data_IF_639457312979
#
_entry.id   IF_639457312979
#
_cell.length_a   1.000
_cell.length_b   1.000
_cell.length_c   1.000
_cell.angle_alpha   90.00
_cell.angle_beta   90.00
_cell.angle_gamma   90.00
#
_symmetry.space_group_name_H-M   'P 1'
#
loop_
_entity.id
_entity.type
_entity.pdbx_description
1 polymer ?
#
# COMPACT_ATOMS: atom_id res chain seq x y z
N UNK A 1 -33.94 -9.98 28.96
CA UNK A 1 -33.55 -9.53 27.37
C UNK A 1 -32.85 -7.73 27.92
N UNK A 2 -31.44 -7.78 28.13
CA UNK A 2 -30.89 -6.10 28.14
C UNK A 2 -30.49 -6.28 26.67
N UNK A 3 -31.41 -4.34 26.42
CA UNK A 3 -30.99 -4.36 25.09
C UNK A 3 -29.64 -3.95 24.69
N UNK A 4 -29.26 -3.72 23.15
CA UNK A 4 -27.98 -3.73 23.27
C UNK A 4 -27.49 -2.09 23.66
N UNK A 5 -26.76 -2.16 24.20
CA UNK A 5 -25.94 -0.75 24.57
C UNK A 5 -25.56 -0.09 23.38
N UNK A 6 -26.29 1.41 23.11
CA UNK A 6 -26.04 2.23 22.17
C UNK A 6 -24.21 2.77 22.29
N UNK A 7 -23.59 1.84 21.23
CA UNK A 7 -22.20 2.61 21.65
C UNK A 7 -22.00 3.76 20.48
N UNK A 8 -21.28 4.99 21.69
CA UNK A 8 -21.34 6.37 20.66
C UNK A 8 -20.61 6.18 19.25
N UNK A 9 -21.53 6.00 18.18
CA UNK A 9 -20.78 6.69 17.06
C UNK A 9 -19.61 7.77 17.03
N UNK A 10 -18.79 6.82 16.64
CA UNK A 10 -17.88 8.15 15.94
C UNK A 10 -18.10 8.88 14.83
N UNK A 11 -18.29 10.53 15.56
CA UNK A 11 -18.71 11.30 14.45
C UNK A 11 -17.90 11.55 13.30
N UNK A 12 -18.90 11.80 12.37
CA UNK A 12 -18.05 11.70 10.80
C UNK A 12 -16.82 11.80 10.24
N UNK A 13 -16.74 13.47 11.02
CA UNK A 13 -15.01 14.09 10.63
C UNK A 13 -14.10 13.82 11.09
N UNK A 14 -14.36 12.63 12.41
CA UNK A 14 -13.54 11.86 13.03
C UNK A 14 -12.76 10.84 12.52
N UNK A 15 -13.59 9.96 11.24
CA UNK A 15 -13.46 9.11 10.58
C UNK A 15 -12.64 9.19 9.18
N UNK A 16 -12.91 10.68 8.67
CA UNK A 16 -11.96 11.37 7.49
C UNK A 16 -10.97 11.77 7.81
N UNK A 17 -10.75 12.62 9.11
CA UNK A 17 -9.74 12.75 9.42
C UNK A 17 -8.10 11.62 9.72
N UNK A 18 -8.91 10.62 10.53
CA UNK A 18 -8.04 9.06 10.66
C UNK A 18 -7.45 8.99 9.40
N UNK A 19 -8.27 8.59 8.06
CA UNK A 19 -8.00 7.98 7.02
C UNK A 19 -7.09 8.66 6.55
N UNK A 20 -7.43 10.26 6.58
CA UNK A 20 -6.27 11.05 5.71
C UNK A 20 -4.84 11.27 6.90
N UNK A 21 -4.40 10.69 7.74
CA UNK A 21 -3.56 10.89 8.49
C UNK A 21 -2.58 9.28 8.23
N UNK A 22 -3.64 8.48 8.11
CA UNK A 22 -3.10 7.17 7.68
C UNK A 22 -2.12 7.47 6.08
N UNK A 23 -3.15 7.83 5.39
CA UNK A 23 -2.58 7.87 3.57
C UNK A 23 -1.50 9.08 4.04
N UNK A 24 -1.69 10.35 4.39
CA UNK A 24 -0.32 10.80 4.59
C UNK A 24 1.05 10.09 5.54
N UNK A 25 1.13 9.27 5.71
CA UNK A 25 2.55 8.52 6.13
C UNK A 25 2.21 7.58 5.57
N UNK A 26 1.05 6.73 5.38
CA UNK A 26 1.76 5.53 3.83
C UNK A 26 2.44 6.12 2.19
N UNK A 27 2.08 7.09 2.42
CA UNK A 27 2.46 7.32 0.96
C UNK A 27 3.98 8.16 1.29
N UNK A 28 4.60 8.76 2.07
CA UNK A 28 5.91 8.59 1.95
C UNK A 28 7.02 7.96 2.25
N UNK A 29 6.15 6.86 3.44
CA UNK A 29 6.91 5.56 3.88
C UNK A 29 7.32 4.55 2.62
N UNK A 30 5.73 4.71 1.74
CA UNK A 30 5.93 3.73 0.67
C UNK A 30 7.52 4.42 -0.85
N UNK A 31 7.43 5.65 -0.23
CA UNK A 31 8.33 6.48 -1.52
C UNK A 31 10.01 6.79 -0.39
N UNK A 32 9.72 6.09 0.87
CA UNK A 32 11.17 6.03 1.15
C UNK A 32 11.77 4.17 0.82
N UNK A 33 10.61 3.80 1.02
CA UNK A 33 10.95 2.23 1.09
C UNK A 33 11.40 1.99 -0.36
N UNK A 34 10.64 2.49 -1.42
CA UNK A 34 10.38 2.61 -2.70
C UNK A 34 11.97 3.04 -3.01
N UNK A 35 12.92 4.25 -2.84
CA UNK A 35 14.34 4.36 -2.80
C UNK A 35 14.85 3.73 -1.98
N UNK A 36 14.61 2.73 -1.12
CA UNK A 36 15.72 2.10 -0.38
C UNK A 36 15.66 0.82 -1.16
N UNK A 37 14.57 0.33 -1.67
CA UNK A 37 14.86 -0.99 -2.66
C UNK A 37 15.79 -0.71 -3.66
N UNK A 38 15.94 0.12 -3.96
CA UNK A 38 16.51 0.71 -5.57
C UNK A 38 18.01 1.00 -5.35
N UNK A 39 18.81 1.37 -4.22
CA UNK A 39 20.00 1.55 -3.82
C UNK A 39 20.56 0.60 -2.58
N UNK A 40 20.33 0.46 -1.55
CA UNK A 40 20.55 -0.09 -0.60
C UNK A 40 20.60 -1.51 -0.40
N UNK A 41 18.72 -2.05 -1.06
CA UNK A 41 18.33 -3.53 -1.26
C UNK A 41 18.80 -4.08 -2.34
N UNK A 42 18.78 -3.27 -3.82
CA UNK A 42 19.55 -4.06 -5.00
C UNK A 42 20.31 -5.20 -4.66
N UNK A 43 21.16 -5.47 -3.77
CA UNK A 43 21.96 -6.70 -3.11
C UNK A 43 21.19 -7.46 -3.04
N UNK A 44 20.03 -7.50 -1.98
CA UNK A 44 19.09 -8.66 -1.25
C UNK A 44 18.78 -9.53 -2.48
N UNK A 45 18.13 -9.05 -4.20
CA UNK A 45 17.74 -9.67 -4.88
C UNK A 45 15.94 -10.09 -4.28
N UNK A 46 15.48 -11.21 -3.93
CA UNK A 46 14.51 -11.73 -3.71
C UNK A 46 13.67 -11.32 -2.64
N UNK A 47 14.76 -11.15 -1.48
CA UNK A 47 14.55 -10.93 -0.37
C UNK A 47 13.56 -8.95 -0.25
N UNK A 48 13.69 -8.56 -1.40
CA UNK A 48 12.86 -7.09 -1.21
C UNK A 48 11.50 -7.50 -1.23
N UNK A 49 11.30 -8.48 -1.84
CA UNK A 49 9.92 -9.55 -2.28
C UNK A 49 8.76 -9.47 -0.85
N UNK A 50 10.09 -10.54 -0.11
CA UNK A 50 9.60 -10.67 0.74
C UNK A 50 9.67 -9.39 2.40
N UNK A 51 9.87 -8.44 2.07
CA UNK A 51 10.22 -7.29 3.19
C UNK A 51 8.37 -6.35 2.76
N UNK A 52 8.08 -6.41 1.23
CA UNK A 52 7.20 -5.78 0.63
C UNK A 52 6.10 -6.76 0.91
N UNK A 53 6.06 -7.60 0.79
CA UNK A 53 4.79 -8.83 1.61
C UNK A 53 4.45 -8.36 2.57
N UNK A 54 5.14 -8.63 3.72
CA UNK A 54 5.34 -8.03 5.20
C UNK A 54 4.72 -6.69 5.56
N UNK A 55 5.34 -5.78 4.92
CA UNK A 55 4.66 -4.39 4.71
C UNK A 55 2.86 -4.17 4.05
N UNK A 56 2.63 -5.32 3.17
CA UNK A 56 1.37 -5.36 2.39
C UNK A 56 0.31 -5.90 3.35
N UNK A 57 1.48 -7.07 4.01
CA UNK A 57 0.26 -7.84 5.33
C UNK A 57 -0.16 -6.74 6.67
N UNK A 58 1.17 -6.11 7.03
CA UNK A 58 1.40 -4.76 8.25
C UNK A 58 -0.36 -3.97 8.07
N UNK A 59 -0.07 -3.46 7.06
CA UNK A 59 -1.06 -2.25 6.43
C UNK A 59 -2.56 -2.81 6.21
N UNK A 60 -2.85 -4.21 5.56
CA UNK A 60 -3.91 -4.65 5.19
C UNK A 60 -4.46 -4.90 7.09
N UNK A 61 -4.02 -5.44 7.59
CA UNK A 61 -4.35 -5.88 9.38
C UNK A 61 -4.63 -4.27 9.80
N UNK A 62 -4.23 -3.25 9.25
CA UNK A 62 -5.06 -1.72 10.27
C UNK A 62 -6.10 -1.79 10.07
N UNK A 63 -7.14 -1.20 11.05
CA UNK A 63 -8.30 -1.36 11.54
C UNK A 63 -8.71 -0.34 10.51
N UNK A 64 -10.22 -0.81 9.82
CA UNK A 64 -10.65 0.39 9.12
C UNK A 64 -12.14 -0.51 8.09
N UNK A 65 -12.76 0.20 7.02
CA UNK A 65 -13.64 0.05 6.27
C UNK A 65 -12.68 -0.70 5.43
N UNK A 66 -13.51 -2.12 4.61
CA UNK A 66 -12.93 -2.94 3.66
C UNK A 66 -12.67 -1.85 2.18
N UNK A 67 -13.12 -1.05 2.23
CA UNK A 67 -12.65 0.12 1.24
C UNK A 67 -11.28 0.89 1.88
N UNK A 68 -11.66 1.51 2.94
CA UNK A 68 -10.45 2.15 3.18
C UNK A 68 -9.00 1.16 3.43
N UNK A 69 -9.72 -0.20 3.48
CA UNK A 69 -8.15 -1.34 3.27
C UNK A 69 -7.66 -1.17 2.02
N UNK A 70 -8.67 -1.46 1.24
CA UNK A 70 -8.37 -1.38 -0.35
C UNK A 70 -7.69 0.18 -1.16
N UNK A 71 -8.17 0.71 -0.40
CA UNK A 71 -7.52 2.32 -1.15
C UNK A 71 -5.77 2.31 -0.26
N UNK A 72 -5.69 1.88 0.97
CA UNK A 72 -4.26 1.81 1.72
C UNK A 72 -3.45 0.98 0.79
N UNK A 73 -3.99 -0.16 0.60
CA UNK A 73 -3.07 -1.31 -0.25
C UNK A 73 -2.81 -1.11 -1.59
N UNK A 74 -3.25 -0.67 -2.85
CA UNK A 74 -3.51 -0.04 -3.77
C UNK A 74 -2.97 0.90 -4.01
N UNK A 75 -3.01 2.41 -2.91
CA UNK A 75 -2.43 3.66 -3.15
C UNK A 75 -0.65 3.07 -2.74
N UNK A 76 -0.17 2.01 -1.64
CA UNK A 76 1.02 1.78 -1.23
C UNK A 76 1.50 0.79 -2.03
N UNK A 77 0.50 0.02 -3.02
CA UNK A 77 1.50 -0.74 -3.76
C UNK A 77 1.88 -0.11 -5.08
N UNK A 78 1.03 0.79 -5.45
CA UNK A 78 1.31 1.84 -6.74
C UNK A 78 2.24 2.75 -6.15
N UNK A 79 2.46 3.57 -4.91
CA UNK A 79 3.48 4.25 -5.19
C UNK A 79 5.12 3.13 -5.12
N UNK A 80 4.52 2.16 -4.47
CA UNK A 80 5.80 1.22 -4.29
C UNK A 80 6.27 0.96 -5.78
N UNK A 81 5.39 0.13 -6.65
CA UNK A 81 5.76 -0.10 -8.04
C UNK A 81 6.26 1.20 -8.83
N UNK A 82 5.53 2.12 -8.28
CA UNK A 82 5.82 3.49 -9.48
C UNK A 82 7.19 3.78 -8.70
N UNK A 83 7.60 3.44 -7.69
CA UNK A 83 8.92 3.78 -7.30
C UNK A 83 10.55 3.11 -7.85
N UNK A 84 9.95 1.62 -7.76
CA UNK A 84 10.75 1.18 -8.06
C UNK A 84 11.23 1.05 -9.60
N UNK A 85 10.02 1.36 -10.74
CA UNK A 85 10.23 1.91 -12.34
C UNK A 85 11.09 2.96 -12.30
N UNK A 86 10.94 3.96 -11.83
CA UNK A 86 11.47 5.43 -12.03
C UNK A 86 12.94 5.10 -11.38
N UNK A 87 13.04 4.43 -10.18
CA UNK A 87 14.98 4.11 -9.90
C UNK A 87 15.71 3.02 -10.55
N UNK A 88 14.73 2.33 -10.47
CA UNK A 88 15.37 1.12 -11.75
C UNK A 88 15.68 1.47 -13.17
N UNK A 89 15.42 2.42 -13.43
CA UNK A 89 15.47 3.09 -14.84
C UNK A 89 16.76 3.47 -15.43
N UNK A 90 17.30 2.98 -16.55
CA UNK A 90 18.73 3.30 -16.65
C UNK A 90 18.83 4.30 -17.99
N UNK A 91 18.01 5.15 -17.75
CA UNK A 91 18.29 6.32 -18.40
C UNK A 91 18.05 6.52 -20.06
N UNK A 92 17.39 5.47 -20.81
CA UNK A 92 17.37 5.29 -22.20
C UNK A 92 17.13 6.73 -22.90
N UNK A 93 16.22 7.37 -21.97
CA UNK A 93 15.37 8.36 -22.44
C UNK A 93 15.05 9.23 -21.52
N UNK A 94 14.77 10.45 -21.47
CA UNK A 94 13.99 11.18 -20.47
C UNK A 94 13.22 11.03 -19.50
N UNK A 95 13.31 10.74 -18.03
CA UNK A 95 12.33 10.09 -17.12
C UNK A 95 10.70 10.83 -17.49
N UNK A 96 10.52 12.21 -17.22
CA UNK A 96 9.54 12.39 -17.75
C UNK A 96 8.34 12.14 -19.08
N UNK A 97 8.93 11.88 -19.92
CA UNK A 97 8.27 11.05 -21.11
C UNK A 97 8.00 9.25 -20.55
N UNK A 98 8.48 9.18 -19.61
CA UNK A 98 8.17 7.51 -19.06
C UNK A 98 7.24 7.56 -17.76
N UNK A 99 6.80 8.70 -17.59
CA UNK A 99 6.26 8.92 -16.15
C UNK A 99 4.74 8.55 -16.51
N UNK A 100 4.06 8.42 -17.41
CA UNK A 100 2.55 8.14 -18.02
C UNK A 100 2.77 6.41 -18.21
N UNK A 101 3.35 5.48 -18.78
CA UNK A 101 3.87 4.26 -18.68
C UNK A 101 4.18 3.89 -17.40
N UNK A 102 5.19 4.16 -16.76
CA UNK A 102 5.02 3.89 -15.44
C UNK A 102 3.94 3.71 -14.22
N UNK A 103 3.44 4.78 -14.29
CA UNK A 103 1.80 5.25 -13.56
C UNK A 103 1.04 4.20 -14.25
N UNK A 104 0.61 3.43 -15.45
CA UNK A 104 0.06 2.58 -15.92
C UNK A 104 0.81 0.87 -15.24
N UNK A 105 1.94 0.50 -15.52
CA UNK A 105 2.66 -0.39 -15.07
C UNK A 105 2.31 -0.61 -13.20
N UNK A 106 2.22 0.40 -12.58
CA UNK A 106 2.59 0.60 -11.20
C UNK A 106 0.71 0.03 -10.70
N UNK A 107 -0.11 0.77 -11.42
CA UNK A 107 -1.43 0.54 -11.13
C UNK A 107 -1.30 -1.10 -10.87
N UNK A 108 -0.79 -1.87 -11.49
CA UNK A 108 -0.81 -3.35 -11.56
C UNK A 108 -0.44 -3.55 -10.16
N UNK A 109 0.97 -2.85 -9.67
CA UNK A 109 1.32 -3.39 -8.47
C UNK A 109 0.42 -3.06 -7.07
N UNK A 110 -0.79 -1.95 -7.25
CA UNK A 110 -1.19 -1.12 -6.36
C UNK A 110 -2.60 -2.31 -6.87
N UNK A 111 -3.59 -2.91 -7.77
CA UNK A 111 -4.06 -4.43 -7.61
C UNK A 111 -3.73 -5.38 -7.12
N UNK A 112 -2.38 -5.87 -7.08
CA UNK A 112 -1.43 -7.17 -6.81
C UNK A 112 -1.89 -7.05 -4.90
N UNK A 113 -1.50 -5.49 -4.89
CA UNK A 113 -0.94 -5.17 -3.33
C UNK A 113 -2.60 -5.57 -2.37
N UNK A 114 -3.63 -4.72 -2.99
CA UNK A 114 -4.61 -5.11 -2.64
C UNK A 114 -5.68 -6.90 -2.75
N UNK A 115 -4.93 -7.41 -3.74
CA UNK A 115 -5.45 -9.28 -4.01
C UNK A 115 -4.67 -9.97 -2.74
N UNK A 116 -3.73 -9.43 -2.64
CA UNK A 116 -2.67 -9.65 -1.36
C UNK A 116 -3.25 -9.55 -0.18
N UNK A 117 -3.80 -8.23 0.35
CA UNK A 117 -4.45 -8.12 1.15
C UNK A 117 -5.95 -8.78 1.58
N UNK A 118 -6.59 -8.91 0.28
CA UNK A 118 -7.54 -9.83 0.35
C UNK A 118 -7.66 -11.33 0.69
N UNK A 119 -6.47 -12.02 0.11
CA UNK A 119 -6.41 -13.19 0.01
C UNK A 119 -5.97 -13.36 1.88
N UNK A 120 -5.31 -12.17 2.39
CA UNK A 120 -4.51 -12.33 3.74
C UNK A 120 -6.05 -12.65 4.69
N UNK A 121 -6.78 -11.35 4.26
CA UNK A 121 -8.37 -11.64 5.26
C UNK A 121 -8.87 -13.16 4.64
N UNK A 122 -8.78 -13.78 3.66
CA UNK A 122 -9.76 -14.89 3.47
C UNK A 122 -9.11 -15.87 4.21
N UNK A 123 -7.34 -16.00 3.76
CA UNK A 123 -7.14 -17.37 4.81
C UNK A 123 -7.10 -17.16 6.27
N UNK A 124 -7.58 -16.02 6.98
CA UNK A 124 -7.83 -15.84 8.37
C UNK A 124 -9.47 -15.74 8.95
N UNK A 125 -10.31 -15.78 7.61
CA UNK A 125 -11.63 -16.02 7.50
C UNK A 125 -11.98 -17.31 8.12
N UNK A 126 -10.98 -18.39 7.54
CA UNK A 126 -11.08 -19.63 7.46
C UNK A 126 -10.56 -20.08 8.23
N UNK A 127 -9.42 -19.96 9.16
CA UNK A 127 -8.57 -20.73 9.98
C UNK A 127 -9.23 -20.24 11.78
#
# INVERSE_FOLDING_TARGET
MTAPADRPQPSPGARTGREARVLAVAAPAALVLGWLSAHPLAGLGGWTVVVWAVAVVVLGNVPGTARGKALRLGLFGFVLGFSFLCFGYTGEAALVTRVLPFALLAVVSGLAAVALGALVHLVRSVL
#
